data_IF_806870406766
#
_entry.id   IF_806870406766
#
_cell.length_a   1.000
_cell.length_b   1.000
_cell.length_c   1.000
_cell.angle_alpha   90.00
_cell.angle_beta   90.00
_cell.angle_gamma   90.00
#
_symmetry.space_group_name_H-M   'P 1'
#
loop_
_entity.id
_entity.type
_entity.pdbx_description
1 polymer ?
#
# COMPACT_ATOMS: atom_id res chain seq x y z
N UNK A 1 -3.78 14.36 16.92
CA UNK A 1 -4.62 13.17 16.35
C UNK A 1 -3.65 12.03 15.25
N UNK A 2 -2.44 12.15 14.70
CA UNK A 2 -1.55 10.93 14.17
C UNK A 2 -0.79 10.35 15.71
N UNK A 3 -0.31 11.12 16.56
CA UNK A 3 1.02 10.54 17.43
C UNK A 3 -0.21 9.55 18.38
N UNK A 4 -1.53 9.76 18.35
CA UNK A 4 -2.07 9.05 19.31
C UNK A 4 -2.88 7.68 18.72
N UNK A 5 -3.15 7.81 17.42
CA UNK A 5 -2.87 6.50 16.67
C UNK A 5 -1.94 5.58 16.71
N UNK A 6 -0.82 6.63 16.69
CA UNK A 6 0.87 5.35 16.08
C UNK A 6 0.98 4.86 17.35
N UNK A 7 0.12 5.63 18.58
CA UNK A 7 0.64 4.64 19.65
C UNK A 7 -0.32 3.83 20.26
N UNK A 8 -1.42 3.33 19.58
CA UNK A 8 -2.26 2.49 19.75
C UNK A 8 -2.22 1.15 18.87
N UNK A 9 -2.19 1.65 17.69
CA UNK A 9 -1.54 0.88 16.22
C UNK A 9 -0.71 -0.09 17.11
N UNK A 10 0.75 0.70 17.28
CA UNK A 10 1.91 -0.42 17.44
C UNK A 10 1.87 -1.01 19.14
N UNK A 11 0.87 -0.73 20.13
CA UNK A 11 1.11 -1.67 20.82
C UNK A 11 -0.37 -2.56 21.12
N UNK A 12 -1.13 -2.94 19.44
CA UNK A 12 -1.54 -3.66 19.44
C UNK A 12 -1.40 -4.79 17.85
N UNK A 13 -0.55 -4.67 17.50
CA UNK A 13 0.52 -5.15 16.26
C UNK A 13 1.80 -5.58 16.33
N UNK A 14 2.01 -6.35 15.86
CA UNK A 14 3.55 -6.96 16.17
C UNK A 14 3.56 -7.49 14.12
N UNK A 15 5.06 -6.79 13.95
CA UNK A 15 5.23 -6.89 12.68
C UNK A 15 6.47 -7.77 12.67
N UNK A 16 7.07 -8.97 11.81
CA UNK A 16 7.79 -9.82 11.73
C UNK A 16 8.80 -9.50 11.02
N UNK A 17 10.11 -9.19 10.37
CA UNK A 17 10.81 -9.51 9.73
C UNK A 17 10.83 -7.67 9.21
N UNK A 18 10.66 -6.25 10.11
CA UNK A 18 10.28 -5.02 9.72
C UNK A 18 11.98 -4.98 9.32
N UNK A 19 13.34 -5.54 10.27
CA UNK A 19 14.36 -5.45 10.21
C UNK A 19 15.10 -5.14 8.50
N UNK A 20 14.30 -6.32 8.08
CA UNK A 20 15.27 -6.21 6.81
C UNK A 20 14.38 -4.72 5.86
N UNK A 21 13.04 -4.22 5.96
CA UNK A 21 13.08 -2.84 5.70
C UNK A 21 13.32 -2.03 5.89
N UNK A 22 13.84 -2.03 6.98
CA UNK A 22 15.02 -0.81 7.79
C UNK A 22 16.51 -0.81 7.27
N UNK A 23 16.78 -2.14 7.00
CA UNK A 23 17.96 -2.55 6.71
C UNK A 23 18.50 -2.14 5.50
N UNK A 24 17.08 -2.32 4.46
CA UNK A 24 17.16 -1.89 3.06
C UNK A 24 17.00 -0.57 2.58
N UNK A 25 16.17 0.63 3.65
CA UNK A 25 16.21 1.80 3.05
C UNK A 25 17.24 2.60 3.88
N UNK A 26 17.79 1.80 5.00
CA UNK A 26 19.14 2.10 4.93
C UNK A 26 20.47 2.27 4.46
N UNK A 27 20.74 1.28 3.35
CA UNK A 27 20.92 1.27 2.49
C UNK A 27 20.93 1.94 0.93
N UNK A 28 19.67 2.72 1.45
CA UNK A 28 19.18 3.38 -0.03
C UNK A 28 18.15 3.03 -0.88
N UNK A 29 17.76 1.76 -0.87
CA UNK A 29 17.55 0.41 -1.71
C UNK A 29 15.82 0.98 -1.87
N UNK A 30 15.20 0.98 -2.68
CA UNK A 30 13.98 1.02 -3.08
C UNK A 30 13.16 -0.04 -3.04
N UNK A 31 12.16 0.12 -2.20
CA UNK A 31 11.26 -1.22 -1.59
C UNK A 31 9.77 -1.41 -2.51
N UNK A 32 9.99 -2.59 -2.60
CA UNK A 32 8.53 -2.79 -3.60
C UNK A 32 7.83 -4.24 -2.45
N UNK A 33 6.76 -4.06 -1.51
CA UNK A 33 6.37 -4.73 -0.44
C UNK A 33 5.30 -6.25 -1.70
N UNK A 34 5.37 -7.37 -1.51
CA UNK A 34 4.32 -7.86 -2.27
C UNK A 34 3.44 -8.47 -1.51
N UNK A 35 2.06 -7.87 -1.67
CA UNK A 35 1.15 -8.32 -0.60
C UNK A 35 0.30 -9.24 -1.07
N UNK A 36 -0.24 -10.30 -0.52
CA UNK A 36 -1.55 -11.29 -1.05
C UNK A 36 -3.16 -10.50 -0.96
N UNK A 37 -3.77 -10.27 -1.64
CA UNK A 37 -5.07 -10.05 -1.13
C UNK A 37 -6.11 -10.85 -0.20
N UNK A 38 -5.50 -10.64 1.08
CA UNK A 38 -6.02 -11.04 2.66
C UNK A 38 -6.85 -9.88 2.98
N UNK A 39 -6.92 -10.65 4.36
CA UNK A 39 -7.93 -9.76 4.93
C UNK A 39 -7.27 -8.29 5.34
N UNK A 40 -6.38 -8.54 5.94
CA UNK A 40 -5.54 -7.75 6.40
C UNK A 40 -4.75 -6.70 5.70
N UNK A 41 -5.02 -6.76 4.60
CA UNK A 41 -4.39 -6.08 3.96
C UNK A 41 -4.04 -3.87 3.95
N UNK A 42 -5.51 -3.62 4.05
CA UNK A 42 -5.51 -2.53 4.25
C UNK A 42 -4.87 -2.15 5.65
N UNK A 43 -5.41 -2.66 6.77
CA UNK A 43 -4.86 -3.11 8.42
C UNK A 43 -3.50 -2.78 8.29
N UNK A 44 -2.72 -3.65 7.59
CA UNK A 44 -1.05 -3.75 7.34
C UNK A 44 -0.74 -2.52 6.76
N UNK A 45 -1.16 -1.93 5.87
CA UNK A 45 -0.74 -0.85 4.71
C UNK A 45 -0.50 0.65 6.20
N UNK A 46 -2.27 0.65 6.78
CA UNK A 46 -2.56 1.95 7.83
C UNK A 46 -1.57 1.77 8.67
N UNK A 47 -1.25 0.70 9.17
CA UNK A 47 -0.09 0.81 10.66
C UNK A 47 1.70 0.53 10.23
N UNK A 48 1.91 0.06 8.91
CA UNK A 48 3.22 0.40 8.56
C UNK A 48 3.43 2.15 8.08
N UNK A 49 2.13 2.85 7.43
CA UNK A 49 2.07 4.13 7.21
C UNK A 49 2.19 5.05 8.65
N UNK A 50 1.34 4.67 9.71
CA UNK A 50 1.52 5.04 10.88
C UNK A 50 2.52 5.02 11.95
N UNK A 51 3.55 4.36 11.45
CA UNK A 51 4.86 4.06 12.05
C UNK A 51 5.67 4.71 11.42
N UNK A 52 5.48 5.42 10.09
CA UNK A 52 6.67 6.31 9.44
C UNK A 52 6.94 5.98 7.93
N UNK A 53 6.16 5.26 7.84
CA UNK A 53 6.88 4.53 6.45
C UNK A 53 5.84 5.18 5.25
N UNK A 54 5.93 5.56 4.30
CA UNK A 54 5.14 6.43 3.79
C UNK A 54 4.68 5.44 2.38
N UNK A 55 3.71 4.90 2.14
CA UNK A 55 3.36 3.92 0.98
C UNK A 55 2.84 4.59 0.05
N UNK A 56 3.04 4.20 -1.40
CA UNK A 56 2.36 4.33 -2.34
C UNK A 56 1.63 2.87 -3.20
N UNK A 57 0.10 3.05 -3.20
CA UNK A 57 -0.38 1.24 -3.67
C UNK A 57 -0.43 2.06 -5.13
N UNK A 58 -1.18 0.96 -6.24
CA UNK A 58 -2.05 1.07 -6.94
C UNK A 58 -3.63 0.21 -7.18
N UNK A 59 -4.33 0.90 -7.32
CA UNK A 59 -6.09 0.20 -7.18
C UNK A 59 -6.61 0.56 -8.58
N UNK A 60 -7.73 -0.03 -8.60
CA UNK A 60 -9.06 -0.48 -9.91
C UNK A 60 -10.16 0.55 -9.32
N UNK A 61 -10.39 1.71 -9.75
CA UNK A 61 -11.27 2.03 -9.49
C UNK A 61 -12.60 1.25 -9.50
N UNK A 62 -13.60 1.62 -8.37
CA UNK A 62 -14.81 0.78 -7.83
C UNK A 62 -16.15 1.06 -9.42
N UNK A 63 -16.67 0.00 -9.96
CA UNK A 63 -17.89 1.09 -10.74
C UNK A 63 -18.83 1.73 -10.18
N UNK A 64 -18.86 1.36 -8.98
CA UNK A 64 -20.02 2.46 -8.13
C UNK A 64 -18.86 3.82 -7.70
N UNK A 65 -19.31 4.80 -7.86
CA UNK A 65 -18.71 6.31 -7.79
C UNK A 65 -18.48 6.64 -5.97
N UNK A 66 -19.87 6.41 -5.71
CA UNK A 66 -19.92 6.42 -4.04
C UNK A 66 -18.94 5.45 -3.05
N UNK A 67 -19.00 4.59 -3.94
CA UNK A 67 -18.00 3.22 -3.03
C UNK A 67 -16.68 3.47 -3.32
N UNK A 68 -15.92 4.20 -4.79
CA UNK A 68 -15.17 4.91 -5.20
C UNK A 68 -14.35 6.00 -4.40
N UNK A 69 -15.16 6.82 -4.14
CA UNK A 69 -14.92 7.94 -3.16
C UNK A 69 -14.77 7.46 -1.71
N UNK A 70 -15.58 6.53 -0.82
CA UNK A 70 -15.51 6.86 0.34
C UNK A 70 -14.28 5.59 0.61
N UNK A 71 -13.97 4.97 -0.15
CA UNK A 71 -12.89 4.75 0.19
C UNK A 71 -11.57 5.32 -0.43
N UNK A 72 -11.07 6.06 -1.67
CA UNK A 72 -10.65 7.25 -1.99
C UNK A 72 -10.02 7.76 -0.53
N UNK A 73 -11.34 8.15 0.32
CA UNK A 73 -10.95 9.48 1.32
C UNK A 73 -10.64 8.47 2.66
N UNK A 74 -11.08 7.44 2.76
CA UNK A 74 -10.21 6.51 3.83
C UNK A 74 -8.76 6.05 3.64
N UNK A 75 -8.14 5.84 2.45
CA UNK A 75 -6.75 5.88 2.47
C UNK A 75 -6.56 6.84 2.31
N UNK A 76 -6.90 8.29 1.66
CA UNK A 76 -6.03 9.22 1.71
C UNK A 76 -5.54 10.19 3.17
N UNK A 77 -7.08 9.66 4.07
CA UNK A 77 -7.05 10.14 5.54
C UNK A 77 -5.90 9.55 6.18
N UNK A 78 -5.31 8.48 6.10
CA UNK A 78 -4.51 7.96 6.50
C UNK A 78 -3.08 8.22 5.88
N UNK A 79 -2.86 8.64 4.51
CA UNK A 79 -1.63 9.72 3.67
C UNK A 79 -1.42 9.10 2.57
N UNK A 80 -1.62 7.35 2.52
CA UNK A 80 -1.52 6.82 1.41
C UNK A 80 -1.97 7.27 -0.26
N UNK A 81 -0.75 7.46 -0.77
CA UNK A 81 -0.76 7.81 -2.11
C UNK A 81 -1.51 6.67 -3.06
N UNK A 82 -2.37 6.82 -3.56
CA UNK A 82 -3.23 6.24 -4.53
C UNK A 82 -3.48 6.35 -5.80
N UNK A 83 -2.92 5.54 -6.98
CA UNK A 83 -2.40 5.58 -8.24
C UNK A 83 -3.19 4.93 -9.09
N UNK A 84 -4.57 5.68 -9.79
CA UNK A 84 -5.42 4.29 -10.55
C UNK A 84 -4.18 4.23 -11.71
N UNK A 85 -4.88 2.39 -11.49
CA UNK A 85 -4.50 1.83 -12.55
C UNK A 85 -4.04 2.21 -13.97
N UNK A 86 -5.30 2.82 -14.55
CA UNK A 86 -5.48 3.19 -15.80
C UNK A 86 -4.11 4.14 -16.14
N UNK A 87 -3.97 4.72 -15.10
CA UNK A 87 -2.58 5.78 -15.25
C UNK A 87 -1.21 5.06 -15.52
N UNK A 88 -1.60 3.89 -15.53
CA UNK A 88 -0.11 2.94 -15.77
C UNK A 88 0.25 3.03 -14.49
N UNK A 89 1.81 1.78 -14.48
CA UNK A 89 2.70 2.02 -13.03
C UNK A 89 4.22 2.93 -13.22
N UNK A 90 4.04 3.63 -14.49
CA UNK A 90 5.34 4.92 -14.11
C UNK A 90 5.00 5.95 -13.12
N UNK A 91 3.80 5.71 -12.67
CA UNK A 91 3.80 7.02 -11.76
C UNK A 91 4.02 5.98 -9.98
N UNK A 92 3.41 4.69 -10.41
CA UNK A 92 3.54 4.33 -8.98
C UNK A 92 5.53 4.29 -8.78
N UNK A 93 5.86 3.62 -9.70
CA UNK A 93 7.53 3.64 -10.10
C UNK A 93 8.20 4.79 -9.59
N UNK A 94 8.11 5.66 -10.30
CA UNK A 94 8.42 7.29 -9.52
C UNK A 94 8.41 7.16 -8.00
N UNK A 95 7.31 7.24 -7.16
CA UNK A 95 7.60 7.38 -6.00
C UNK A 95 7.75 6.37 -5.36
N UNK A 96 8.41 5.07 -5.93
CA UNK A 96 9.15 4.17 -5.33
C UNK A 96 10.25 4.64 -5.36
N UNK A 97 10.95 5.47 -6.49
CA UNK A 97 12.39 6.18 -6.65
C UNK A 97 12.48 6.71 -5.80
N UNK A 98 11.75 7.59 -5.04
CA UNK A 98 11.59 8.71 -3.99
C UNK A 98 11.92 8.18 -3.24
N UNK A 99 12.09 7.35 -2.89
CA UNK A 99 12.25 6.68 -1.63
C UNK A 99 10.15 6.13 -0.58
N UNK A 100 9.41 6.15 -1.33
CA UNK A 100 8.03 5.70 -0.65
C UNK A 100 7.85 4.47 -1.04
N UNK A 101 7.10 3.32 -0.38
CA UNK A 101 7.53 2.49 -0.28
C UNK A 101 6.62 1.65 -1.28
N UNK A 102 6.63 0.93 -2.31
CA UNK A 102 5.64 0.73 -3.17
C UNK A 102 4.73 -0.58 -2.23
N UNK A 103 3.65 -0.46 -2.45
CA UNK A 103 2.39 -1.72 -2.01
C UNK A 103 2.29 -1.88 -3.28
N UNK A 104 2.47 -3.13 -3.37
CA UNK A 104 2.07 -4.22 -4.38
C UNK A 104 1.38 -5.29 -4.63
N UNK A 105 0.15 -5.40 -5.24
CA UNK A 105 -0.44 -6.93 -5.59
C UNK A 105 -0.71 -7.80 -6.26
N UNK A 106 0.21 -8.56 -6.19
CA UNK A 106 0.93 -9.60 -7.19
C UNK A 106 -0.35 -10.46 -7.93
N UNK A 107 -1.41 -10.90 -7.11
CA UNK A 107 -2.62 -11.64 -7.21
C UNK A 107 -3.74 -11.05 -7.67
N UNK A 108 -3.23 -9.82 -7.97
CA UNK A 108 -4.51 -9.26 -9.03
C UNK A 108 -4.58 -9.29 -10.35
N UNK A 109 -4.90 -10.53 -11.17
CA UNK A 109 -4.74 -10.98 -12.68
C UNK A 109 -4.73 -9.38 -13.77
N UNK A 110 -3.87 -9.33 -14.18
CA UNK A 110 -3.76 -8.12 -14.92
C UNK A 110 -4.31 -8.06 -16.36
N UNK A 111 -5.02 -9.76 -16.75
CA UNK A 111 -5.52 -9.60 -17.86
C UNK A 111 -4.43 -9.45 -18.94
N UNK A 112 -3.85 -10.23 -19.14
CA UNK A 112 -3.08 -10.04 -20.42
C UNK A 112 -3.13 -11.82 -20.88
N UNK A 113 -4.39 -12.31 -21.28
CA UNK A 113 -4.48 -13.04 -22.30
C UNK A 113 -4.70 -14.32 -21.41
N UNK A 114 -5.36 -14.84 -20.47
CA UNK A 114 -5.62 -16.25 -20.86
C UNK A 114 -7.06 -16.12 -19.68
N UNK A 115 -8.31 -16.37 -20.24
CA UNK A 115 -9.61 -17.17 -18.62
C UNK A 115 -8.86 -17.70 -18.01
N UNK A 116 -8.61 -18.36 -16.75
CA UNK A 116 -8.65 -19.05 -16.30
C UNK A 116 -8.76 -19.33 -14.49
N UNK A 117 -9.55 -19.78 -13.47
CA UNK A 117 -9.26 -19.68 -11.92
C UNK A 117 -9.22 -18.77 -11.08
N UNK A 118 -9.55 -18.20 -10.57
CA UNK A 118 -10.73 -18.71 -9.10
C UNK A 118 -11.94 -17.74 -9.60
#
# INVERSE_FOLDING_TARGET
>A
MQSVQRNICKKRSEFIGLEHIEQAKAEGKNIILMVPHGWAIDASGIILHTQGMPMTSMYNPHRNPLVDWLWTITRQRFGGKMHARQNGIKPFLNHVRKGEMGYYLPDEDFGGRTKRIC
#
